data_IF_462848159464
#
_entry.id   IF_462848159464
#
_cell.length_a   1.000
_cell.length_b   1.000
_cell.length_c   1.000
_cell.angle_alpha   90.00
_cell.angle_beta   90.00
_cell.angle_gamma   90.00
#
_symmetry.space_group_name_H-M   'P 1'
#
loop_
_entity.id
_entity.type
_entity.pdbx_description
1 polymer ?
2 polymer ?
3 non-polymer ?
4 water ?
#
# COMPACT_ATOMS: atom_id res chain seq x y z
N UNK A 7 0.41 -22.01 12.04
CA UNK A 7 0.59 -20.58 11.85
C UNK A 7 1.75 -20.29 10.88
N UNK A 8 1.40 -20.09 9.60
CA UNK A 8 2.34 -19.81 8.50
C UNK A 8 3.06 -18.48 8.70
N UNK A 9 2.38 -17.49 9.31
CA UNK A 9 2.94 -16.16 9.58
C UNK A 9 3.99 -16.20 10.70
N UNK A 10 3.70 -16.92 11.82
CA UNK A 10 4.67 -17.07 12.93
C UNK A 10 5.94 -17.77 12.44
N UNK A 11 5.77 -18.90 11.71
CA UNK A 11 6.85 -19.71 11.16
C UNK A 11 7.73 -18.90 10.22
N UNK A 12 7.10 -18.13 9.28
CA UNK A 12 7.79 -17.27 8.33
C UNK A 12 8.54 -16.14 9.05
N UNK A 13 7.89 -15.47 10.03
CA UNK A 13 8.49 -14.39 10.82
C UNK A 13 9.66 -14.88 11.66
N UNK A 14 9.52 -16.06 12.31
CA UNK A 14 10.56 -16.69 13.13
C UNK A 14 11.79 -17.00 12.28
N UNK A 15 11.57 -17.59 11.09
CA UNK A 15 12.62 -17.91 10.11
C UNK A 15 13.36 -16.63 9.70
N UNK A 16 12.64 -15.55 9.37
CA UNK A 16 13.21 -14.26 8.98
C UNK A 16 14.03 -13.62 10.11
N UNK A 17 13.43 -13.45 11.31
CA UNK A 17 14.05 -12.81 12.48
C UNK A 17 15.24 -13.65 13.01
N UNK A 18 15.07 -14.99 13.17
CA UNK A 18 16.15 -15.87 13.66
C UNK A 18 17.35 -15.88 12.71
N UNK A 19 17.12 -16.09 11.40
CA UNK A 19 18.16 -16.08 10.37
C UNK A 19 18.88 -14.71 10.32
N UNK A 20 18.14 -13.62 10.54
CA UNK A 20 18.73 -12.28 10.59
C UNK A 20 19.58 -12.08 11.83
N UNK A 21 19.08 -12.50 13.02
CA UNK A 21 19.81 -12.35 14.29
C UNK A 21 21.05 -13.25 14.37
N UNK A 22 20.95 -14.50 13.85
CA UNK A 22 22.03 -15.49 13.80
C UNK A 22 23.17 -15.04 12.91
N UNK A 23 22.87 -14.39 11.76
CA UNK A 23 23.90 -13.88 10.86
C UNK A 23 24.56 -12.60 11.40
N UNK A 24 23.82 -11.79 12.17
CA UNK A 24 24.33 -10.54 12.76
C UNK A 24 25.37 -10.82 13.84
N UNK A 25 25.15 -11.91 14.60
CA UNK A 25 26.03 -12.38 15.67
C UNK A 25 27.31 -12.98 15.05
N UNK A 26 27.15 -13.95 14.11
CA UNK A 26 28.21 -14.66 13.36
C UNK A 26 29.05 -13.68 12.53
N UNK A 27 28.43 -12.61 12.04
CA UNK A 27 29.08 -11.56 11.26
C UNK A 27 29.16 -11.84 9.77
N UNK A 28 28.56 -12.96 9.33
CA UNK A 28 28.57 -13.38 7.93
C UNK A 28 27.17 -13.72 7.43
N UNK A 29 26.83 -13.23 6.22
CA UNK A 29 25.55 -13.49 5.55
C UNK A 29 25.51 -14.96 5.12
N UNK A 30 24.39 -15.65 5.40
CA UNK A 30 24.19 -17.07 5.08
C UNK A 30 23.38 -17.24 3.80
N UNK A 39 10.68 -17.41 -1.02
CA UNK A 39 10.76 -16.34 -2.01
C UNK A 39 10.42 -14.98 -1.38
N UNK A 40 9.26 -14.89 -0.70
CA UNK A 40 8.83 -13.68 0.01
C UNK A 40 9.80 -13.40 1.18
N UNK A 41 10.20 -14.47 1.88
CA UNK A 41 11.14 -14.40 2.98
C UNK A 41 12.53 -13.98 2.56
N UNK A 42 12.91 -14.32 1.32
CA UNK A 42 14.22 -13.98 0.73
C UNK A 42 14.34 -12.46 0.57
N UNK A 43 13.31 -11.82 -0.03
CA UNK A 43 13.24 -10.37 -0.25
C UNK A 43 13.14 -9.58 1.05
N UNK A 44 12.42 -10.13 2.05
CA UNK A 44 12.23 -9.52 3.38
C UNK A 44 13.54 -9.47 4.14
N UNK A 45 14.32 -10.56 4.08
CA UNK A 45 15.65 -10.68 4.69
C UNK A 45 16.62 -9.63 4.12
N UNK A 46 16.67 -9.48 2.77
CA UNK A 46 17.49 -8.48 2.08
C UNK A 46 17.14 -7.08 2.59
N UNK A 47 15.81 -6.75 2.71
CA UNK A 47 15.32 -5.45 3.21
C UNK A 47 15.72 -5.26 4.67
N UNK A 48 15.49 -6.29 5.51
CA UNK A 48 15.82 -6.27 6.94
C UNK A 48 17.33 -6.08 7.15
N UNK A 49 18.18 -6.69 6.29
CA UNK A 49 19.64 -6.51 6.36
C UNK A 49 19.98 -5.04 6.12
N UNK A 50 19.39 -4.40 5.09
CA UNK A 50 19.62 -2.98 4.78
C UNK A 50 19.06 -2.04 5.84
N UNK A 51 17.76 -2.15 6.15
CA UNK A 51 17.07 -1.29 7.14
C UNK A 51 17.61 -1.51 8.56
N UNK A 52 17.77 -2.79 8.95
CA UNK A 52 18.25 -3.19 10.27
C UNK A 52 19.64 -2.74 10.61
N UNK A 53 20.61 -2.96 9.69
CA UNK A 53 21.99 -2.51 9.86
C UNK A 53 22.05 -0.98 9.98
N UNK A 54 21.19 -0.30 9.22
CA UNK A 54 21.03 1.15 9.23
C UNK A 54 20.54 1.70 10.56
N UNK A 55 19.54 1.01 11.19
CA UNK A 55 18.97 1.38 12.51
C UNK A 55 20.03 1.17 13.61
N UNK A 56 20.77 0.04 13.56
CA UNK A 56 21.85 -0.29 14.50
C UNK A 56 23.01 0.71 14.40
N UNK A 57 23.32 1.21 13.18
CA UNK A 57 24.38 2.19 12.93
C UNK A 57 24.03 3.60 13.44
N UNK A 58 22.78 4.05 13.19
CA UNK A 58 22.30 5.37 13.57
C UNK A 58 21.77 5.48 15.01
N UNK A 59 21.56 4.34 15.69
CA UNK A 59 21.04 4.32 17.06
C UNK A 59 21.93 3.54 18.03
N UNK A 60 23.22 3.34 17.64
CA UNK A 60 24.26 2.61 18.38
C UNK A 60 24.42 3.06 19.83
N UNK A 61 24.43 4.38 20.09
CA UNK A 61 24.57 4.94 21.45
C UNK A 61 23.31 4.63 22.29
N UNK A 62 22.10 4.83 21.72
CA UNK A 62 20.83 4.52 22.40
C UNK A 62 20.72 3.01 22.70
N UNK A 63 21.13 2.15 21.73
CA UNK A 63 21.12 0.69 21.86
C UNK A 63 22.11 0.20 22.93
N UNK A 64 23.28 0.91 23.08
CA UNK A 64 24.32 0.61 24.07
C UNK A 64 23.78 0.83 25.49
N UNK A 65 23.01 1.91 25.66
CA UNK A 65 22.40 2.30 26.93
C UNK A 65 21.35 1.31 27.36
N UNK A 66 20.49 0.89 26.41
CA UNK A 66 19.42 -0.09 26.59
C UNK A 66 19.97 -1.47 26.98
N UNK A 67 21.08 -1.89 26.35
CA UNK A 67 21.76 -3.17 26.61
C UNK A 67 22.41 -3.16 28.01
N UNK A 68 23.01 -2.01 28.41
CA UNK A 68 23.63 -1.82 29.73
C UNK A 68 22.58 -1.87 30.83
N UNK A 69 21.40 -1.26 30.59
CA UNK A 69 20.28 -1.19 31.51
C UNK A 69 19.67 -2.59 31.78
N UNK A 70 19.46 -3.39 30.70
CA UNK A 70 18.89 -4.75 30.76
C UNK A 70 19.75 -5.73 31.54
N UNK A 71 21.09 -5.56 31.46
CA UNK A 71 22.12 -6.36 32.12
C UNK A 71 22.02 -7.85 31.75
N UNK A 72 22.47 -8.18 30.53
CA UNK A 72 22.46 -9.54 29.99
C UNK A 72 23.84 -10.16 30.11
N UNK A 73 23.98 -11.13 31.02
CA UNK A 73 25.22 -11.83 31.30
C UNK A 73 25.08 -13.36 31.19
N UNK A 74 23.84 -13.90 31.33
CA UNK A 74 23.59 -15.34 31.26
C UNK A 74 22.24 -15.69 30.61
N UNK A 75 21.97 -17.02 30.46
CA UNK A 75 20.79 -17.65 29.88
C UNK A 75 19.46 -17.13 30.47
N UNK A 76 19.41 -16.99 31.81
CA UNK A 76 18.26 -16.52 32.58
C UNK A 76 17.87 -15.07 32.24
N UNK A 77 18.87 -14.19 31.97
CA UNK A 77 18.65 -12.78 31.62
C UNK A 77 17.95 -12.62 30.28
N UNK A 78 18.15 -13.59 29.37
CA UNK A 78 17.51 -13.65 28.06
C UNK A 78 16.06 -14.13 28.28
N UNK A 79 15.86 -15.08 29.22
CA UNK A 79 14.55 -15.63 29.60
C UNK A 79 13.69 -14.55 30.28
N UNK A 80 14.32 -13.62 31.03
CA UNK A 80 13.62 -12.52 31.70
C UNK A 80 13.24 -11.47 30.67
N UNK A 81 14.14 -11.24 29.67
CA UNK A 81 13.93 -10.32 28.54
C UNK A 81 12.76 -10.85 27.69
N UNK A 82 12.66 -12.18 27.57
CA UNK A 82 11.61 -12.91 26.85
C UNK A 82 10.23 -12.61 27.43
N UNK A 83 10.13 -12.58 28.78
CA UNK A 83 8.89 -12.32 29.51
C UNK A 83 8.46 -10.84 29.48
N UNK A 84 9.42 -9.89 29.59
CA UNK A 84 9.14 -8.44 29.56
C UNK A 84 8.80 -7.95 28.13
N UNK A 85 9.20 -8.74 27.12
CA UNK A 85 9.04 -8.47 25.69
C UNK A 85 7.57 -8.26 25.27
N UNK A 86 6.59 -9.00 25.85
CA UNK A 86 5.16 -8.93 25.50
C UNK A 86 4.53 -7.52 25.67
N UNK A 87 5.16 -6.63 26.46
CA UNK A 87 4.63 -5.29 26.73
C UNK A 87 5.50 -4.15 26.13
N UNK A 88 6.27 -4.44 25.04
CA UNK A 88 7.15 -3.46 24.38
C UNK A 88 6.38 -2.32 23.67
N UNK A 89 5.21 -2.62 23.07
CA UNK A 89 4.40 -1.62 22.36
C UNK A 89 3.13 -1.26 23.16
N UNK A 90 3.34 -0.78 24.40
CA UNK A 90 2.27 -0.41 25.33
C UNK A 90 1.63 0.97 25.09
N UNK A 91 2.22 1.81 24.23
CA UNK A 91 1.71 3.16 23.96
C UNK A 91 0.66 3.22 22.82
N UNK A 92 0.33 2.07 22.23
CA UNK A 92 -0.65 1.98 21.16
C UNK A 92 -0.22 2.53 19.81
N UNK A 93 1.05 2.96 19.69
CA UNK A 93 1.61 3.46 18.43
C UNK A 93 2.12 2.23 17.66
N UNK A 94 1.55 1.96 16.49
CA UNK A 94 2.00 0.83 15.68
C UNK A 94 2.38 1.32 14.30
N UNK A 95 3.57 0.90 13.84
CA UNK A 95 4.13 1.22 12.52
C UNK A 95 5.34 0.31 12.25
N UNK A 96 5.77 0.23 10.97
CA UNK A 96 6.91 -0.58 10.56
C UNK A 96 8.24 -0.16 11.19
N UNK A 97 8.35 1.12 11.53
CA UNK A 97 9.51 1.71 12.17
C UNK A 97 9.73 1.12 13.54
N UNK A 98 8.64 1.00 14.32
CA UNK A 98 8.68 0.41 15.66
C UNK A 98 9.03 -1.08 15.62
N UNK A 99 8.55 -1.80 14.61
CA UNK A 99 8.81 -3.22 14.42
C UNK A 99 10.30 -3.45 14.06
N UNK A 100 10.84 -2.68 13.11
CA UNK A 100 12.22 -2.81 12.71
C UNK A 100 13.16 -2.40 13.87
N UNK A 101 12.75 -1.45 14.74
CA UNK A 101 13.52 -1.01 15.91
C UNK A 101 13.67 -2.16 16.93
N UNK A 102 12.62 -3.00 17.12
CA UNK A 102 12.68 -4.15 18.02
C UNK A 102 13.62 -5.23 17.47
N UNK A 103 13.48 -5.57 16.18
CA UNK A 103 14.28 -6.57 15.46
C UNK A 103 15.76 -6.15 15.41
N UNK A 104 16.02 -4.84 15.19
CA UNK A 104 17.38 -4.27 15.14
C UNK A 104 18.03 -4.32 16.52
N UNK A 105 17.26 -4.01 17.58
CA UNK A 105 17.74 -4.10 18.96
C UNK A 105 18.00 -5.56 19.35
N UNK A 106 17.17 -6.46 18.80
CA UNK A 106 17.34 -7.89 18.97
C UNK A 106 18.64 -8.37 18.35
N UNK A 107 19.01 -7.78 17.18
CA UNK A 107 20.26 -8.07 16.46
C UNK A 107 21.47 -7.57 17.26
N UNK A 108 21.30 -6.41 17.91
CA UNK A 108 22.29 -5.78 18.77
C UNK A 108 22.55 -6.65 20.03
N UNK A 109 21.47 -7.19 20.64
CA UNK A 109 21.58 -8.07 21.80
C UNK A 109 22.17 -9.42 21.36
N UNK A 110 21.89 -9.87 20.10
CA UNK A 110 22.43 -11.11 19.54
C UNK A 110 23.95 -11.03 19.35
N UNK A 111 24.46 -9.81 19.02
CA UNK A 111 25.89 -9.53 18.84
C UNK A 111 26.61 -9.66 20.17
N UNK A 112 26.04 -9.03 21.22
CA UNK A 112 26.53 -9.05 22.60
C UNK A 112 26.57 -10.47 23.16
N UNK A 113 25.57 -11.31 22.81
CA UNK A 113 25.47 -12.70 23.24
C UNK A 113 26.62 -13.56 22.72
N UNK A 114 27.14 -13.25 21.52
CA UNK A 114 28.27 -13.92 20.88
C UNK A 114 29.60 -13.57 21.60
N UNK A 115 29.70 -12.32 22.14
CA UNK A 115 30.89 -11.83 22.84
C UNK A 115 30.96 -12.28 24.31
N UNK A 116 29.80 -12.64 24.91
CA UNK A 116 29.71 -13.12 26.30
C UNK A 116 29.61 -14.66 26.33
N UNK A 117 29.95 -15.32 25.20
CA UNK A 117 29.95 -16.77 24.97
C UNK A 117 28.60 -17.43 25.32
N UNK A 118 27.49 -16.77 24.93
CA UNK A 118 26.11 -17.22 25.12
C UNK A 118 25.34 -17.20 23.78
N UNK A 119 25.95 -17.83 22.74
CA UNK A 119 25.41 -17.96 21.38
C UNK A 119 24.12 -18.79 21.32
N UNK A 120 23.93 -19.72 22.28
CA UNK A 120 22.76 -20.58 22.36
C UNK A 120 21.49 -19.80 22.73
N UNK A 121 21.66 -18.55 23.23
CA UNK A 121 20.59 -17.63 23.63
C UNK A 121 19.96 -16.84 22.48
N UNK A 122 20.54 -16.92 21.26
CA UNK A 122 20.06 -16.20 20.07
C UNK A 122 18.69 -16.75 19.61
N UNK A 123 18.52 -18.10 19.60
CA UNK A 123 17.26 -18.73 19.19
C UNK A 123 16.07 -18.40 20.15
N UNK A 124 16.17 -18.51 21.51
CA UNK A 124 15.03 -18.13 22.36
C UNK A 124 14.73 -16.63 22.30
N UNK A 125 15.77 -15.77 22.07
CA UNK A 125 15.63 -14.31 21.88
C UNK A 125 14.81 -14.04 20.61
N UNK A 126 15.12 -14.77 19.52
CA UNK A 126 14.43 -14.69 18.24
C UNK A 126 12.98 -15.16 18.38
N UNK A 127 12.74 -16.21 19.21
CA UNK A 127 11.40 -16.75 19.47
C UNK A 127 10.54 -15.73 20.20
N UNK A 128 11.13 -15.04 21.20
CA UNK A 128 10.44 -14.04 22.00
C UNK A 128 10.09 -12.80 21.19
N UNK A 129 11.01 -12.29 20.33
CA UNK A 129 10.76 -11.13 19.46
C UNK A 129 9.59 -11.45 18.51
N UNK A 130 9.65 -12.64 17.89
CA UNK A 130 8.61 -13.13 16.98
C UNK A 130 7.28 -13.34 17.71
N UNK A 131 7.31 -13.91 18.92
CA UNK A 131 6.10 -14.17 19.72
C UNK A 131 5.31 -12.87 19.96
N UNK A 132 6.00 -11.79 20.35
CA UNK A 132 5.41 -10.48 20.63
C UNK A 132 4.81 -9.83 19.37
N UNK A 133 5.55 -9.86 18.25
CA UNK A 133 5.09 -9.31 16.98
C UNK A 133 3.82 -10.02 16.50
N UNK A 134 3.84 -11.36 16.44
CA UNK A 134 2.70 -12.15 15.97
C UNK A 134 1.55 -12.19 17.00
N UNK A 135 1.83 -12.17 18.33
CA UNK A 135 0.78 -12.21 19.35
C UNK A 135 0.01 -10.90 19.49
N UNK A 136 0.74 -9.79 19.76
CA UNK A 136 0.13 -8.48 19.98
C UNK A 136 -0.15 -7.69 18.68
N UNK A 137 0.55 -8.03 17.56
CA UNK A 137 0.39 -7.26 16.32
C UNK A 137 -0.09 -8.08 15.11
N UNK A 138 -0.53 -9.34 15.31
CA UNK A 138 -1.03 -10.17 14.21
C UNK A 138 -1.96 -9.46 13.25
N UNK A 139 -3.07 -8.88 13.78
CA UNK A 139 -4.10 -8.18 13.00
C UNK A 139 -3.49 -7.06 12.16
N UNK A 140 -2.65 -6.23 12.81
CA UNK A 140 -1.93 -5.14 12.14
C UNK A 140 -1.05 -5.71 11.02
N UNK A 141 -0.18 -6.72 11.34
CA UNK A 141 0.73 -7.37 10.38
C UNK A 141 -0.03 -7.94 9.19
N UNK A 142 -1.17 -8.63 9.46
CA UNK A 142 -1.98 -9.24 8.41
C UNK A 142 -2.56 -8.15 7.50
N UNK A 143 -3.13 -7.07 8.07
CA UNK A 143 -3.68 -5.93 7.29
C UNK A 143 -2.56 -5.26 6.44
N UNK A 144 -1.32 -5.24 6.97
CA UNK A 144 -0.17 -4.63 6.29
C UNK A 144 0.48 -5.51 5.22
N UNK A 145 -0.13 -6.67 4.90
CA UNK A 145 0.35 -7.64 3.90
C UNK A 145 1.62 -8.32 4.38
N UNK A 146 1.75 -8.47 5.70
CA UNK A 146 2.87 -9.11 6.37
C UNK A 146 4.24 -8.71 5.85
N UNK A 147 5.03 -9.71 5.45
CA UNK A 147 6.40 -9.50 4.99
C UNK A 147 6.50 -8.92 3.60
N UNK A 148 5.45 -9.09 2.77
CA UNK A 148 5.38 -8.44 1.47
C UNK A 148 5.22 -6.96 1.69
N UNK A 149 4.40 -6.61 2.68
CA UNK A 149 4.12 -5.24 3.08
C UNK A 149 5.34 -4.53 3.63
N UNK A 150 6.15 -5.28 4.40
CA UNK A 150 7.39 -4.81 5.01
C UNK A 150 8.36 -4.37 3.89
N UNK A 151 8.56 -5.26 2.88
CA UNK A 151 9.39 -5.06 1.69
C UNK A 151 8.94 -3.83 0.91
N UNK A 152 7.64 -3.74 0.60
CA UNK A 152 7.03 -2.64 -0.16
C UNK A 152 7.13 -1.31 0.58
N UNK A 153 6.99 -1.34 1.93
CA UNK A 153 7.06 -0.12 2.74
C UNK A 153 8.46 0.50 2.69
N UNK A 154 9.51 -0.34 2.78
CA UNK A 154 10.89 0.15 2.81
C UNK A 154 11.57 0.24 1.46
N UNK A 155 10.85 -0.02 0.34
CA UNK A 155 11.42 0.07 -1.00
C UNK A 155 11.87 1.50 -1.35
N UNK A 156 13.09 1.63 -1.90
CA UNK A 156 13.69 2.89 -2.35
C UNK A 156 14.43 2.65 -3.67
N UNK B 1 11.54 6.24 -18.13
CA UNK B 1 10.11 6.55 -18.05
C UNK B 1 9.38 5.45 -17.24
N UNK B 2 8.65 5.83 -16.17
CA UNK B 2 7.91 4.87 -15.36
C UNK B 2 6.54 4.73 -15.98
N UNK B 3 6.21 3.54 -16.57
CA UNK B 3 4.92 3.34 -17.25
C UNK B 3 4.33 1.97 -17.00
N UNK B 4 3.05 1.86 -17.34
CA UNK B 4 2.24 0.65 -17.29
C UNK B 4 1.46 0.71 -18.58
N UNK B 5 1.29 -0.45 -19.24
CA UNK B 5 0.55 -0.53 -20.50
C UNK B 5 -0.24 -1.83 -20.49
N UNK B 6 -1.57 -1.68 -20.55
CA UNK B 6 -2.52 -2.81 -20.54
C UNK B 6 -2.69 -3.34 -21.94
N UNK B 7 -2.96 -4.65 -22.04
CA UNK B 7 -3.20 -5.37 -23.28
C UNK B 7 -4.25 -6.45 -23.01
N UNK B 8 -4.81 -6.95 -24.10
CA UNK B 8 -5.73 -8.08 -24.08
C UNK B 8 -7.20 -7.79 -24.20
N UNK B 9 -7.57 -6.51 -24.17
CA UNK B 9 -8.97 -6.11 -24.26
C UNK B 9 -9.58 -6.43 -25.61
N UNK B 10 -10.89 -6.58 -25.63
CA UNK B 10 -11.64 -6.85 -26.85
C UNK B 10 -13.06 -7.25 -26.56
N UNK B 11 -13.77 -7.63 -27.65
CA UNK B 11 -15.16 -8.06 -27.59
C UNK B 11 -15.20 -9.54 -27.30
N UNK B 12 -16.02 -9.89 -26.30
CA UNK B 12 -16.21 -11.27 -25.84
C UNK B 12 -17.71 -11.47 -25.59
N UNK B 13 -18.23 -12.69 -25.83
CA UNK B 13 -19.63 -13.04 -25.57
C UNK B 13 -19.89 -13.36 -24.07
N UNK B 14 -21.11 -13.09 -23.52
CA UNK B 14 -21.42 -13.47 -22.12
C UNK B 14 -21.13 -14.95 -21.85
N UNK B 15 -20.48 -15.22 -20.71
CA UNK B 15 -20.05 -16.57 -20.34
C UNK B 15 -18.64 -16.89 -20.82
N UNK B 16 -18.08 -16.02 -21.66
CA UNK B 16 -16.75 -16.16 -22.25
C UNK B 16 -15.58 -15.88 -21.32
N UNK B 17 -14.35 -16.04 -21.84
CA UNK B 17 -13.13 -15.81 -21.07
C UNK B 17 -12.22 -14.86 -21.79
N UNK B 18 -11.49 -14.06 -21.04
CA UNK B 18 -10.53 -13.11 -21.58
C UNK B 18 -9.41 -12.93 -20.58
N UNK B 19 -8.17 -12.84 -21.07
CA UNK B 19 -7.01 -12.64 -20.23
C UNK B 19 -6.36 -11.28 -20.49
N UNK B 20 -6.26 -10.44 -19.43
CA UNK B 20 -5.60 -9.16 -19.61
C UNK B 20 -4.21 -9.21 -19.09
N UNK B 21 -3.34 -8.43 -19.74
CA UNK B 21 -1.94 -8.26 -19.37
C UNK B 21 -1.67 -6.81 -19.07
N UNK B 22 -0.71 -6.58 -18.20
CA UNK B 22 -0.22 -5.24 -17.90
C UNK B 22 1.30 -5.28 -17.83
N UNK B 23 1.96 -4.57 -18.78
CA UNK B 23 3.42 -4.50 -18.88
C UNK B 23 3.97 -3.30 -18.14
N UNK B 24 4.87 -3.53 -17.15
CA UNK B 24 5.51 -2.48 -16.35
C UNK B 24 6.91 -2.11 -16.86
N UNK B 25 7.20 -0.80 -16.97
CA UNK B 25 8.52 -0.29 -17.40
C UNK B 25 9.07 0.78 -16.46
N UNK B 26 10.40 0.85 -16.40
CA UNK B 26 11.11 1.88 -15.67
C UNK B 26 11.18 1.75 -14.17
N UNK B 27 10.68 0.67 -13.60
CA UNK B 27 10.74 0.48 -12.13
C UNK B 27 10.97 -0.95 -11.73
N UNK B 28 11.37 -1.19 -10.45
CA UNK B 28 11.52 -2.55 -9.92
C UNK B 28 10.13 -3.10 -9.57
N UNK B 29 9.48 -3.75 -10.56
CA UNK B 29 8.14 -4.33 -10.46
C UNK B 29 7.95 -5.24 -9.23
N UNK B 30 8.92 -6.09 -8.95
CA UNK B 30 8.89 -7.06 -7.85
C UNK B 30 8.82 -6.45 -6.44
N UNK B 31 9.00 -5.12 -6.30
CA UNK B 31 8.91 -4.49 -4.99
C UNK B 31 7.58 -3.70 -4.76
N UNK B 32 6.57 -3.88 -5.65
CA UNK B 32 5.29 -3.13 -5.55
C UNK B 32 4.08 -4.00 -5.59
N UNK B 33 3.02 -3.59 -4.85
CA UNK B 33 1.70 -4.20 -4.94
C UNK B 33 1.11 -3.58 -6.21
N UNK B 34 0.27 -4.33 -6.89
CA UNK B 34 -0.37 -3.95 -8.14
C UNK B 34 -1.88 -4.18 -8.02
N UNK B 35 -2.68 -3.40 -8.78
CA UNK B 35 -4.13 -3.42 -8.73
C UNK B 35 -4.68 -3.31 -10.12
N UNK B 36 -5.92 -3.77 -10.26
CA UNK B 36 -6.74 -3.63 -11.45
C UNK B 36 -7.94 -2.78 -10.99
N UNK B 37 -8.32 -1.79 -11.78
CA UNK B 37 -9.43 -0.86 -11.51
C UNK B 37 -10.15 -0.75 -12.82
N UNK B 38 -11.47 -0.80 -12.81
CA UNK B 38 -12.22 -0.71 -14.07
C UNK B 38 -13.17 0.44 -14.05
N UNK B 39 -13.68 0.81 -15.24
CA UNK B 39 -14.63 1.90 -15.37
C UNK B 39 -15.57 1.67 -16.55
N UNK B 40 -16.83 1.39 -16.26
CA UNK B 40 -17.90 1.17 -17.26
C UNK B 40 -18.12 2.47 -18.03
N UNK B 41 -18.50 2.44 -19.34
CA UNK B 41 -18.65 3.71 -20.09
C UNK B 41 -19.60 4.71 -19.45
N UNK B 42 -19.09 5.92 -19.19
CA UNK B 42 -19.83 7.00 -18.54
C UNK B 42 -20.01 6.87 -17.04
N UNK B 43 -19.40 5.84 -16.39
CA UNK B 43 -19.57 5.60 -14.95
C UNK B 43 -18.28 5.83 -14.13
N UNK B 44 -18.35 5.55 -12.84
CA UNK B 44 -17.25 5.74 -11.90
C UNK B 44 -16.20 4.65 -11.90
N UNK B 45 -15.10 4.89 -11.16
CA UNK B 45 -14.02 3.93 -11.02
C UNK B 45 -14.45 2.88 -10.01
N UNK B 46 -14.13 1.62 -10.30
CA UNK B 46 -14.43 0.51 -9.42
C UNK B 46 -13.18 -0.32 -9.28
N UNK B 47 -12.68 -0.50 -8.04
CA UNK B 47 -11.52 -1.37 -7.83
C UNK B 47 -11.94 -2.82 -8.12
N UNK B 48 -11.03 -3.58 -8.73
CA UNK B 48 -11.31 -4.97 -9.12
C UNK B 48 -10.57 -5.97 -8.22
N UNK B 49 -9.26 -5.82 -8.15
CA UNK B 49 -8.36 -6.78 -7.50
C UNK B 49 -7.01 -6.17 -7.22
N UNK B 50 -6.30 -6.74 -6.24
CA UNK B 50 -4.94 -6.33 -5.91
C UNK B 50 -4.11 -7.58 -5.57
N UNK B 51 -2.81 -7.50 -5.79
CA UNK B 51 -1.83 -8.55 -5.53
C UNK B 51 -0.55 -7.95 -4.96
N UNK B 52 -0.06 -8.50 -3.85
CA UNK B 52 1.16 -8.03 -3.25
C UNK B 52 2.41 -8.41 -4.06
N UNK B 53 3.55 -7.79 -3.76
CA UNK B 53 4.82 -7.96 -4.48
C UNK B 53 5.23 -9.41 -4.74
N UNK B 54 5.16 -10.27 -3.71
CA UNK B 54 5.47 -11.69 -3.80
C UNK B 54 4.24 -12.60 -3.99
N UNK B 55 3.06 -11.99 -4.29
CA UNK B 55 1.80 -12.71 -4.54
C UNK B 55 1.21 -13.44 -3.31
N UNK B 56 1.67 -13.10 -2.09
CA UNK B 56 1.19 -13.74 -0.88
C UNK B 56 -0.20 -13.25 -0.43
N UNK B 57 -0.57 -12.00 -0.78
CA UNK B 57 -1.84 -11.38 -0.38
C UNK B 57 -2.58 -10.94 -1.62
N UNK B 58 -3.74 -11.52 -1.84
CA UNK B 58 -4.57 -11.23 -2.99
C UNK B 58 -5.94 -10.83 -2.45
N UNK B 59 -6.61 -9.85 -3.10
CA UNK B 59 -7.92 -9.40 -2.72
C UNK B 59 -8.71 -9.18 -3.96
N UNK B 60 -10.04 -9.37 -3.87
CA UNK B 60 -10.98 -9.16 -4.95
C UNK B 60 -12.17 -8.37 -4.48
N UNK B 61 -12.76 -7.59 -5.40
CA UNK B 61 -14.03 -6.90 -5.16
C UNK B 61 -15.12 -8.03 -5.10
N UNK B 62 -16.16 -7.88 -4.27
CA UNK B 62 -17.25 -8.86 -4.14
C UNK B 62 -17.88 -9.23 -5.54
N UNK B 63 -18.00 -8.24 -6.42
CA UNK B 63 -18.61 -8.37 -7.76
C UNK B 63 -17.85 -9.23 -8.80
N UNK B 64 -16.60 -9.65 -8.50
CA UNK B 64 -15.76 -10.45 -9.40
C UNK B 64 -15.26 -11.71 -8.73
N UNK B 65 -15.48 -11.87 -7.38
CA UNK B 65 -14.99 -13.07 -6.66
C UNK B 65 -15.44 -14.38 -7.33
N UNK B 66 -14.52 -15.32 -7.42
CA UNK B 66 -14.78 -16.62 -8.03
C UNK B 66 -14.70 -16.67 -9.56
N UNK B 67 -14.77 -15.51 -10.25
CA UNK B 67 -14.73 -15.43 -11.72
C UNK B 67 -13.41 -14.87 -12.24
N UNK B 68 -12.80 -13.97 -11.46
CA UNK B 68 -11.55 -13.31 -11.86
C UNK B 68 -10.42 -13.87 -11.05
N UNK B 69 -9.26 -14.06 -11.70
CA UNK B 69 -8.01 -14.50 -11.07
C UNK B 69 -6.91 -13.51 -11.45
N UNK B 70 -6.34 -12.83 -10.43
CA UNK B 70 -5.19 -11.94 -10.58
C UNK B 70 -3.92 -12.78 -10.35
N UNK B 71 -2.89 -12.48 -11.12
CA UNK B 71 -1.59 -13.10 -10.98
C UNK B 71 -0.53 -12.15 -11.51
N UNK B 72 0.70 -12.46 -11.19
CA UNK B 72 1.83 -11.67 -11.66
C UNK B 72 3.04 -12.55 -11.99
N UNK B 73 3.86 -12.10 -12.95
CA UNK B 73 5.12 -12.77 -13.32
C UNK B 73 6.20 -11.71 -13.24
N UNK B 74 6.86 -11.63 -12.06
CA UNK B 74 7.89 -10.61 -11.78
C UNK B 74 9.02 -10.70 -12.77
N UNK B 75 9.33 -11.92 -13.30
CA UNK B 75 10.42 -12.09 -14.28
C UNK B 75 10.08 -11.45 -15.64
N UNK B 76 8.79 -11.26 -15.93
CA UNK B 76 8.32 -10.62 -17.17
C UNK B 76 7.76 -9.21 -16.93
N UNK B 77 7.89 -8.69 -15.69
CA UNK B 77 7.32 -7.38 -15.29
C UNK B 77 5.83 -7.31 -15.66
N UNK B 78 5.11 -8.42 -15.44
CA UNK B 78 3.73 -8.47 -15.89
C UNK B 78 2.73 -8.82 -14.80
N UNK B 79 1.58 -8.20 -14.94
CA UNK B 79 0.42 -8.34 -14.10
C UNK B 79 -0.66 -8.89 -15.01
N UNK B 80 -1.46 -9.81 -14.51
CA UNK B 80 -2.51 -10.45 -15.30
C UNK B 80 -3.83 -10.41 -14.61
N UNK B 81 -4.87 -10.47 -15.43
CA UNK B 81 -6.25 -10.58 -15.01
C UNK B 81 -6.97 -11.63 -15.88
N UNK B 82 -7.17 -12.83 -15.30
CA UNK B 82 -7.88 -13.92 -15.98
C UNK B 82 -9.35 -13.76 -15.67
N UNK B 83 -10.16 -13.43 -16.69
CA UNK B 83 -11.59 -13.21 -16.45
C UNK B 83 -12.42 -14.32 -17.09
N UNK B 84 -13.10 -15.14 -16.25
CA UNK B 84 -13.96 -16.25 -16.72
C UNK B 84 -15.39 -15.89 -16.39
N UNK B 85 -16.37 -16.64 -16.98
CA UNK B 85 -17.82 -16.41 -16.78
C UNK B 85 -18.20 -14.92 -16.87
N UNK B 86 -17.71 -14.26 -17.91
CA UNK B 86 -17.92 -12.84 -18.16
C UNK B 86 -19.38 -12.48 -18.34
N UNK B 87 -19.79 -11.36 -17.70
CA UNK B 87 -21.16 -10.84 -17.72
C UNK B 87 -21.15 -9.46 -18.37
N UNK B 88 -22.31 -9.02 -18.87
CA UNK B 88 -22.46 -7.68 -19.46
C UNK B 88 -22.01 -6.58 -18.47
N UNK B 89 -22.23 -6.79 -17.15
CA UNK B 89 -21.84 -5.88 -16.04
C UNK B 89 -20.31 -5.68 -15.95
N UNK B 90 -19.52 -6.57 -16.62
CA UNK B 90 -18.05 -6.49 -16.67
C UNK B 90 -17.54 -5.61 -17.79
N UNK B 91 -18.42 -5.11 -18.68
CA UNK B 91 -17.99 -4.19 -19.73
C UNK B 91 -17.39 -2.93 -19.04
N UNK B 92 -16.15 -2.57 -19.44
CA UNK B 92 -15.42 -1.46 -18.81
C UNK B 92 -14.07 -1.35 -19.43
N UNK B 93 -13.43 -0.19 -19.17
CA UNK B 93 -12.04 0.06 -19.52
C UNK B 93 -11.38 -0.45 -18.23
N UNK B 94 -10.41 -1.31 -18.39
CA UNK B 94 -9.67 -1.91 -17.28
C UNK B 94 -8.29 -1.26 -17.23
N UNK B 95 -7.94 -0.72 -16.07
CA UNK B 95 -6.68 -0.05 -15.78
C UNK B 95 -5.88 -0.88 -14.84
N UNK B 96 -4.60 -0.86 -15.09
CA UNK B 96 -3.53 -1.36 -14.34
C UNK B 96 -3.04 -0.12 -13.53
N UNK B 97 -2.75 -0.30 -12.23
CA UNK B 97 -2.26 0.77 -11.39
C UNK B 97 -1.26 0.26 -10.34
N UNK B 98 -0.17 1.01 -10.13
CA UNK B 98 0.88 0.68 -9.16
C UNK B 98 0.51 1.30 -7.83
N UNK B 99 0.77 0.58 -6.73
CA UNK B 99 0.47 1.04 -5.38
C UNK B 99 1.77 1.43 -4.67
N UNK B 100 1.81 2.62 -4.02
CA UNK B 100 3.00 3.09 -3.26
C UNK B 100 3.06 2.27 -1.96
N UNK B 101 4.23 1.74 -1.63
CA UNK B 101 4.40 0.94 -0.42
C UNK B 101 4.18 1.69 0.87
N UNK B 102 4.66 2.93 0.97
CA UNK B 102 4.52 3.71 2.20
C UNK B 102 3.13 4.35 2.45
N UNK B 103 2.34 4.64 1.39
CA UNK B 103 1.05 5.35 1.47
C UNK B 103 -0.20 4.58 0.95
N UNK B 104 -0.01 3.56 0.09
CA UNK B 104 -1.03 2.74 -0.58
C UNK B 104 -1.78 3.51 -1.67
N UNK B 105 -1.25 4.67 -2.06
CA UNK B 105 -1.83 5.47 -3.14
C UNK B 105 -1.51 4.80 -4.48
N UNK B 106 -2.37 5.00 -5.49
CA UNK B 106 -2.15 4.44 -6.82
C UNK B 106 -1.48 5.52 -7.60
N UNK B 107 -0.13 5.51 -7.58
CA UNK B 107 0.64 6.59 -8.17
C UNK B 107 0.88 6.51 -9.69
N UNK B 108 0.87 5.32 -10.28
CA UNK B 108 1.06 5.15 -11.74
C UNK B 108 -0.13 4.36 -12.29
N UNK B 109 -0.74 4.84 -13.40
CA UNK B 109 -1.88 4.21 -14.02
C UNK B 109 -1.53 3.97 -15.51
N UNK B 110 -2.04 2.90 -16.10
CA UNK B 110 -1.88 2.69 -17.54
C UNK B 110 -2.95 3.48 -18.27
N UNK B 111 -2.96 3.40 -19.59
CA UNK B 111 -3.93 4.08 -20.46
C UNK B 111 -5.28 3.32 -20.48
N UNK B 112 -5.27 2.06 -20.01
CA UNK B 112 -6.45 1.20 -20.00
C UNK B 112 -6.67 0.38 -21.25
N UNK B 113 -7.48 -0.66 -21.12
CA UNK B 113 -7.87 -1.53 -22.23
C UNK B 113 -9.39 -1.78 -22.15
N UNK B 114 -10.10 -1.63 -23.28
CA UNK B 114 -11.54 -1.85 -23.32
C UNK B 114 -11.96 -3.33 -23.49
N UNK B 115 -12.76 -3.81 -22.52
CA UNK B 115 -13.39 -5.14 -22.52
C UNK B 115 -14.89 -4.86 -22.73
N UNK B 116 -15.45 -5.39 -23.81
CA UNK B 116 -16.85 -5.26 -24.13
C UNK B 116 -17.48 -6.66 -24.07
N UNK B 117 -18.43 -6.89 -23.14
CA UNK B 117 -19.09 -8.18 -23.02
C UNK B 117 -20.51 -8.03 -23.60
N UNK B 118 -20.75 -8.61 -24.81
CA UNK B 118 -22.02 -8.52 -25.51
C UNK B 118 -22.22 -9.71 -26.46
N UNK B 137 -21.63 1.72 -4.55
CA UNK B 137 -20.61 2.71 -4.16
C UNK B 137 -20.62 2.89 -2.63
N UNK B 138 -19.55 2.41 -1.95
CA UNK B 138 -19.38 2.44 -0.47
C UNK B 138 -19.00 3.88 0.06
N UNK B 139 -18.22 4.67 -0.71
CA UNK B 139 -17.91 6.06 -0.37
C UNK B 139 -18.84 6.94 -1.20
N UNK B 140 -19.32 8.08 -0.65
CA UNK B 140 -20.27 8.90 -1.40
C UNK B 140 -19.79 10.30 -1.63
N UNK B 141 -20.14 10.83 -2.81
CA UNK B 141 -19.72 12.15 -3.26
C UNK B 141 -20.86 12.84 -3.95
N UNK B 142 -20.99 14.20 -3.87
CA UNK B 142 -22.01 14.87 -4.70
C UNK B 142 -21.73 14.51 -6.18
N UNK B 143 -22.76 14.30 -7.03
CA UNK B 143 -22.45 13.90 -8.42
C UNK B 143 -21.83 15.02 -9.25
N UNK B 144 -22.07 16.27 -8.87
CA UNK B 144 -21.59 17.43 -9.61
C UNK B 144 -21.14 18.54 -8.67
N UNK B 145 -20.37 19.49 -9.21
CA UNK B 145 -19.85 20.68 -8.54
C UNK B 145 -19.53 21.65 -9.65
N UNK B 146 -19.69 22.95 -9.39
CA UNK B 146 -19.44 23.95 -10.41
C UNK B 146 -18.88 25.24 -9.83
N UNK B 147 -18.27 26.05 -10.69
CA UNK B 147 -17.69 27.32 -10.29
C UNK B 147 -17.16 28.09 -11.48
N UNK B 148 -16.93 29.38 -11.25
CA UNK B 148 -16.37 30.29 -12.23
C UNK B 148 -14.87 30.31 -11.98
N UNK B 149 -14.02 30.68 -12.96
CA UNK B 149 -12.57 30.75 -12.68
C UNK B 149 -12.23 31.70 -11.52
N UNK B 150 -11.27 31.30 -10.68
CA UNK B 150 -10.84 32.10 -9.54
C UNK B 150 -11.55 31.75 -8.25
N UNK B 151 -12.74 31.17 -8.38
CA UNK B 151 -13.57 30.72 -7.27
C UNK B 151 -12.95 29.53 -6.53
N UNK B 152 -13.36 29.35 -5.26
CA UNK B 152 -12.97 28.22 -4.45
C UNK B 152 -14.13 27.21 -4.43
N UNK B 153 -13.87 25.94 -4.81
CA UNK B 153 -14.85 24.85 -4.76
C UNK B 153 -14.39 23.79 -3.77
N UNK B 154 -15.35 23.07 -3.19
CA UNK B 154 -15.10 22.01 -2.23
C UNK B 154 -15.89 20.77 -2.68
N UNK B 155 -15.28 19.58 -2.58
CA UNK B 155 -15.89 18.28 -2.93
C UNK B 155 -15.77 17.39 -1.68
N UNK B 156 -16.89 16.88 -1.17
CA UNK B 156 -16.84 16.02 0.02
C UNK B 156 -16.80 14.52 -0.34
N UNK B 157 -16.37 13.71 0.62
CA UNK B 157 -16.29 12.29 0.48
C UNK B 157 -16.70 11.68 1.79
N UNK B 158 -17.83 10.99 1.78
CA UNK B 158 -18.38 10.39 2.99
C UNK B 158 -18.15 8.92 3.10
N UNK B 159 -17.59 8.49 4.21
CA UNK B 159 -17.35 7.08 4.45
C UNK B 159 -17.79 6.69 5.84
N UNK B 160 -17.15 5.66 6.40
CA UNK B 160 -17.53 5.15 7.71
C UNK B 160 -16.34 4.60 8.46
N UNK B 161 -16.58 4.04 9.67
CA UNK B 161 -15.54 3.58 10.59
C UNK B 161 -14.45 2.71 10.00
N UNK B 162 -14.81 1.71 9.22
CA UNK B 162 -13.86 0.75 8.68
C UNK B 162 -13.09 1.23 7.46
N UNK B 163 -13.53 2.33 6.80
CA UNK B 163 -12.78 2.86 5.65
C UNK B 163 -12.11 4.21 6.01
N UNK B 164 -12.76 5.38 5.75
CA UNK B 164 -12.20 6.71 6.05
C UNK B 164 -11.90 6.90 7.55
N UNK B 165 -12.68 6.26 8.42
CA UNK B 165 -12.49 6.36 9.86
C UNK B 165 -11.29 5.58 10.39
N UNK B 166 -10.77 4.64 9.61
CA UNK B 166 -9.62 3.78 9.99
C UNK B 166 -8.37 3.97 9.13
N UNK B 167 -8.54 4.50 7.94
CA UNK B 167 -7.48 4.57 6.94
C UNK B 167 -7.41 5.92 6.27
N UNK B 168 -6.33 6.19 5.51
CA UNK B 168 -6.16 7.46 4.81
C UNK B 168 -7.00 7.55 3.53
N UNK B 169 -7.19 8.75 3.04
CA UNK B 169 -7.96 9.02 1.82
C UNK B 169 -7.05 9.48 0.68
N UNK B 170 -7.37 9.00 -0.52
CA UNK B 170 -6.68 9.38 -1.73
C UNK B 170 -7.72 9.97 -2.66
N UNK B 171 -7.27 10.90 -3.49
CA UNK B 171 -8.06 11.59 -4.47
C UNK B 171 -7.38 11.39 -5.81
N UNK B 172 -8.18 11.20 -6.85
CA UNK B 172 -7.71 11.02 -8.22
C UNK B 172 -8.47 12.00 -9.05
N UNK B 173 -7.82 12.46 -10.08
CA UNK B 173 -8.38 13.39 -11.04
C UNK B 173 -8.34 12.70 -12.39
N UNK B 174 -9.45 12.82 -13.14
CA UNK B 174 -9.58 12.25 -14.46
C UNK B 174 -10.14 13.30 -15.41
N UNK B 175 -9.27 13.86 -16.22
CA UNK B 175 -9.64 14.80 -17.27
C UNK B 175 -10.38 14.02 -18.36
N UNK B 176 -11.33 14.62 -19.13
CA UNK B 176 -12.04 13.84 -20.16
C UNK B 176 -11.11 13.18 -21.19
N UNK B 177 -11.38 11.89 -21.45
CA UNK B 177 -10.60 11.07 -22.39
C UNK B 177 -9.27 10.55 -21.88
N UNK B 178 -8.89 10.92 -20.64
CA UNK B 178 -7.62 10.52 -20.02
C UNK B 178 -7.82 9.43 -18.95
N UNK B 179 -6.72 8.85 -18.52
CA UNK B 179 -6.69 7.86 -17.46
C UNK B 179 -6.65 8.61 -16.12
N UNK B 180 -7.12 8.04 -14.97
CA UNK B 180 -7.03 8.78 -13.71
C UNK B 180 -5.57 9.05 -13.30
N UNK B 181 -5.35 10.16 -12.60
CA UNK B 181 -4.02 10.50 -12.08
C UNK B 181 -4.12 10.77 -10.59
N UNK B 182 -3.09 10.39 -9.81
CA UNK B 182 -3.05 10.68 -8.37
C UNK B 182 -2.97 12.21 -8.12
N UNK B 183 -3.91 12.71 -7.33
CA UNK B 183 -4.02 14.14 -7.01
C UNK B 183 -3.63 14.37 -5.56
N UNK B 184 -4.18 13.55 -4.66
CA UNK B 184 -3.89 13.67 -3.22
C UNK B 184 -3.67 12.30 -2.65
N UNK B 185 -2.74 12.18 -1.71
CA UNK B 185 -2.50 10.94 -1.00
C UNK B 185 -2.36 11.17 0.50
N UNK B 186 -2.58 10.16 1.33
CA UNK B 186 -2.46 10.31 2.79
C UNK B 186 -3.28 11.54 3.29
N UNK B 187 -4.54 11.66 2.82
CA UNK B 187 -5.51 12.74 3.17
C UNK B 187 -5.22 14.10 2.62
N UNK B 188 -3.95 14.57 2.68
CA UNK B 188 -3.65 15.95 2.28
C UNK B 188 -2.32 16.17 1.62
N UNK B 189 -1.63 15.09 1.23
CA UNK B 189 -0.30 15.22 0.60
C UNK B 189 -0.41 15.35 -0.90
N UNK B 190 0.37 16.26 -1.52
CA UNK B 190 0.32 16.41 -2.97
C UNK B 190 1.53 15.76 -3.60
N UNK B 191 1.35 14.89 -4.61
CA UNK B 191 2.54 14.40 -5.34
C UNK B 191 3.12 15.56 -6.14
N UNK B 192 4.35 15.35 -6.65
CA UNK B 192 5.08 16.29 -7.50
C UNK B 192 4.24 16.45 -8.77
N UNK B 193 4.10 17.67 -9.24
CA UNK B 193 3.32 17.93 -10.44
C UNK B 193 1.88 18.32 -10.15
N UNK B 194 1.48 18.30 -8.85
CA UNK B 194 0.12 18.70 -8.49
C UNK B 194 0.20 20.13 -7.92
N UNK B 195 -0.49 21.12 -8.52
CA UNK B 195 -0.42 22.49 -7.97
C UNK B 195 -0.99 22.64 -6.55
N UNK B 196 -0.43 23.60 -5.80
CA UNK B 196 -0.77 23.93 -4.42
C UNK B 196 -2.20 24.44 -4.22
N UNK B 197 -2.91 24.74 -5.32
CA UNK B 197 -4.33 25.15 -5.36
C UNK B 197 -5.26 24.00 -4.89
N UNK B 198 -4.80 22.76 -5.04
CA UNK B 198 -5.52 21.57 -4.60
C UNK B 198 -5.10 21.31 -3.18
N UNK B 199 -6.05 20.96 -2.32
CA UNK B 199 -5.75 20.57 -0.94
C UNK B 199 -6.82 19.59 -0.43
N UNK B 200 -6.44 18.76 0.52
CA UNK B 200 -7.34 17.77 1.09
C UNK B 200 -7.33 17.80 2.59
N UNK B 201 -8.39 17.27 3.20
CA UNK B 201 -8.54 17.17 4.65
C UNK B 201 -9.42 15.99 4.95
N UNK B 202 -9.24 15.40 6.12
CA UNK B 202 -9.98 14.29 6.67
C UNK B 202 -10.42 14.69 8.08
N UNK B 203 -11.70 14.42 8.43
CA UNK B 203 -12.28 14.65 9.75
C UNK B 203 -13.30 13.56 9.97
N UNK B 204 -13.08 12.75 11.00
CA UNK B 204 -13.93 11.62 11.36
C UNK B 204 -13.98 10.60 10.22
N UNK B 205 -15.15 10.38 9.68
CA UNK B 205 -15.37 9.44 8.59
C UNK B 205 -15.59 10.22 7.30
N UNK B 206 -15.32 11.54 7.32
CA UNK B 206 -15.49 12.40 6.15
C UNK B 206 -14.12 12.93 5.69
N UNK B 207 -14.05 13.32 4.40
CA UNK B 207 -12.88 13.89 3.76
C UNK B 207 -13.37 14.90 2.75
N UNK B 208 -12.50 15.84 2.39
CA UNK B 208 -12.88 16.87 1.44
C UNK B 208 -11.69 17.25 0.60
N UNK B 209 -11.97 17.64 -0.65
CA UNK B 209 -10.99 18.14 -1.62
C UNK B 209 -11.39 19.58 -1.93
N UNK B 210 -10.43 20.51 -1.79
CA UNK B 210 -10.59 21.93 -2.07
C UNK B 210 -9.68 22.36 -3.21
N UNK B 211 -10.24 23.08 -4.18
CA UNK B 211 -9.55 23.73 -5.29
C UNK B 211 -9.74 25.23 -5.03
N UNK B 212 -8.64 25.91 -4.65
CA UNK B 212 -8.65 27.34 -4.32
C UNK B 212 -8.18 28.18 -5.51
N UNK B 213 -9.14 28.57 -6.33
CA UNK B 213 -8.87 29.37 -7.52
C UNK B 213 -8.99 28.49 -8.74
N UNK B 214 -10.23 28.21 -9.14
CA UNK B 214 -10.53 27.35 -10.28
C UNK B 214 -9.85 27.79 -11.55
N UNK B 215 -9.31 26.81 -12.28
CA UNK B 215 -8.64 27.02 -13.56
C UNK B 215 -9.31 26.15 -14.61
N UNK B 216 -9.08 26.47 -15.89
CA UNK B 216 -9.65 25.77 -17.05
C UNK B 216 -9.33 24.26 -17.03
N UNK B 217 -8.09 23.88 -16.68
CA UNK B 217 -7.59 22.50 -16.59
C UNK B 217 -8.24 21.65 -15.48
N UNK B 218 -8.88 22.29 -14.50
CA UNK B 218 -9.54 21.61 -13.37
C UNK B 218 -10.88 20.96 -13.74
N UNK B 219 -11.43 21.28 -14.94
CA UNK B 219 -12.69 20.65 -15.41
C UNK B 219 -12.39 19.16 -15.61
N UNK B 220 -12.84 18.35 -14.65
CA UNK B 220 -12.54 16.92 -14.63
C UNK B 220 -13.48 16.20 -13.68
N UNK B 221 -13.33 14.86 -13.61
CA UNK B 221 -14.02 14.02 -12.66
C UNK B 221 -13.03 13.76 -11.53
N UNK B 222 -13.52 13.78 -10.27
CA UNK B 222 -12.72 13.63 -9.05
C UNK B 222 -13.26 12.49 -8.24
N UNK B 223 -12.37 11.60 -7.78
CA UNK B 223 -12.77 10.42 -7.06
C UNK B 223 -12.01 10.33 -5.82
N UNK B 224 -12.67 10.01 -4.72
CA UNK B 224 -11.96 9.73 -3.47
C UNK B 224 -11.88 8.20 -3.33
N UNK B 225 -10.94 7.67 -2.55
CA UNK B 225 -10.75 6.21 -2.39
C UNK B 225 -10.07 5.95 -1.05
N UNK B 226 -10.41 4.84 -0.41
CA UNK B 226 -9.78 4.44 0.86
C UNK B 226 -9.89 2.93 0.98
N UNK B 227 -9.04 2.32 1.82
CA UNK B 227 -9.09 0.89 2.07
C UNK B 227 -10.18 0.67 3.13
N UNK B 228 -10.96 -0.42 3.00
CA UNK B 228 -12.01 -0.79 3.95
C UNK B 228 -11.58 -2.05 4.67
N UNK B 229 -11.35 -1.95 5.99
CA UNK B 229 -10.94 -3.06 6.83
C UNK B 229 -11.98 -4.17 6.96
N UNK B 230 -13.29 -3.82 6.90
CA UNK B 230 -14.36 -4.82 7.02
C UNK B 230 -14.56 -5.61 5.72
N UNK B 231 -14.57 -4.90 4.57
CA UNK B 231 -14.75 -5.50 3.28
C UNK B 231 -13.46 -6.11 2.76
N UNK B 232 -12.30 -5.68 3.26
CA UNK B 232 -10.97 -6.11 2.76
C UNK B 232 -10.94 -5.77 1.26
N UNK B 233 -11.28 -4.53 0.96
CA UNK B 233 -11.39 -4.06 -0.40
C UNK B 233 -11.06 -2.59 -0.47
N UNK B 234 -10.75 -2.09 -1.69
CA UNK B 234 -10.57 -0.68 -1.95
C UNK B 234 -11.94 -0.18 -2.36
N UNK B 235 -12.34 0.89 -1.75
CA UNK B 235 -13.63 1.51 -1.99
C UNK B 235 -13.40 2.87 -2.56
N UNK B 236 -13.97 3.11 -3.75
CA UNK B 236 -13.92 4.36 -4.48
C UNK B 236 -15.25 5.10 -4.29
N UNK B 237 -15.18 6.42 -4.28
CA UNK B 237 -16.35 7.26 -4.25
C UNK B 237 -16.96 7.23 -5.64
N UNK B 238 -18.21 7.63 -5.76
CA UNK B 238 -18.92 7.60 -7.03
C UNK B 238 -18.42 8.62 -8.03
N UNK B 239 -17.59 9.56 -7.58
CA UNK B 239 -17.03 10.58 -8.46
C UNK B 239 -17.89 11.83 -8.50
N UNK B 240 -17.23 12.98 -8.72
CA UNK B 240 -17.85 14.29 -8.85
C UNK B 240 -17.36 14.92 -10.13
N UNK B 241 -18.30 15.25 -11.03
CA UNK B 241 -18.01 15.94 -12.29
C UNK B 241 -17.94 17.45 -12.00
N UNK B 242 -16.73 18.02 -12.08
CA UNK B 242 -16.47 19.44 -11.87
C UNK B 242 -16.48 20.19 -13.18
N UNK B 243 -17.37 21.20 -13.28
CA UNK B 243 -17.53 22.07 -14.44
C UNK B 243 -17.03 23.47 -14.09
N UNK B 244 -16.23 24.08 -14.97
CA UNK B 244 -15.70 25.43 -14.79
C UNK B 244 -16.41 26.34 -15.80
N UNK B 245 -17.46 27.01 -15.32
CA UNK B 245 -18.32 27.91 -16.12
C UNK B 245 -17.57 29.16 -16.60
N UNK B 246 -17.51 29.33 -17.92
CA UNK B 246 -16.86 30.46 -18.57
C UNK B 246 -15.34 30.49 -18.46
N UNK B 247 -14.72 29.31 -18.63
CA UNK B 247 -13.26 29.13 -18.60
C UNK B 247 -12.69 29.32 -20.00
N UNK B 248 -11.51 29.96 -20.11
CA UNK B 248 -10.86 30.17 -21.41
C UNK B 248 -9.71 29.20 -21.57
N UNK B 249 -9.43 28.81 -22.83
CA UNK B 249 -8.35 27.91 -23.19
C UNK B 249 -7.01 28.43 -22.63
N UNK B 250 -6.37 27.60 -21.76
CA UNK B 250 -5.09 27.86 -21.08
C UNK B 250 -5.13 29.08 -20.11
N UNK B 251 -6.35 29.49 -19.69
CA UNK B 251 -6.62 30.63 -18.79
C UNK B 251 -6.11 31.97 -19.34
N UNK B 252 -6.21 32.16 -20.66
CA UNK B 252 -5.80 33.40 -21.30
C UNK B 252 -7.03 34.10 -21.89
N UNK B 253 -7.54 35.10 -21.15
CA UNK B 253 -8.75 35.88 -21.48
C UNK B 253 -8.46 37.05 -22.43
N UNK B 254 -8.96 36.96 -23.68
CA UNK B 254 -8.77 37.98 -24.72
C UNK B 254 -10.08 38.70 -25.06
X LIG C 1 1.29 2.21 5.39
X LIG C 1 -0.11 1.74 5.42
X LIG C 1 1.29 3.65 6.42
X LIG C 1 2.17 1.16 6.50
X LIG D 1 -19.12 10.85 -13.04
X LIG D 1 -17.99 11.42 -12.32
X LIG D 1 -18.69 10.85 -14.76
X LIG D 1 -19.00 9.10 -12.78
X LIG E 1 -8.90 2.68 -23.34
X LIG E 1 -9.83 2.01 -24.23
X LIG E 1 -7.51 3.11 -24.36
X LIG E 1 -9.57 4.30 -23.11
X LIG F 1 7.22 8.82 -16.03
X LIG F 1 7.07 9.08 -17.47
X LIG F 1 8.70 9.65 -15.57
X LIG F 1 6.03 9.85 -15.24
X LIG G 1 -3.82 3.16 5.26
X LIG G 1 -2.63 3.40 4.40
X LIG G 1 -4.97 2.56 4.11
X LIG G 1 -3.48 1.63 6.06
#
# INVERSE_FOLDING_TARGET
GPLGSEDDLYRQSLEIISRYLREQATGSKDSKPLGEAGAAGRRALETLRRVGDGVQRNHETAFQGMLRKLDIKNEDDVKSLSRVMIHVFSDGVTNWGRIVTLISFGAFVAKHLKTINQESCIEPLAESITDVLVRTKRDWLVKQRGWDGFVEFFHVEDLEGG
QVTLKESGGGLVKPGGSLRLSCAASGFTFSSYSMNWVRQAPGKGLEWVSSISSSSSYIYYADSVKGRFTISRDNAKNSLYLQMNSLRAEDTAVYYCARQVGATWAFDIWGQGTLVTVSSGGGGSGGGGSGGGGSAQSVLTQPPSASGTPGQRVTISCSGSSSNIGSNTVNWYQQLPGTAPKLLIYSNNQRPSGVPDRFSGSKSGTSASLAISGLQSEDEADYYCAAWDDSLNAWVFGGGTKLTVLGAAAENLYFQ
DMS S O C1 C2
DMS S O C1 C2
DMS S O C1 C2
DMS S O C1 C2
DMS S O C1 C2
#
